data_IF_762822754736
#
_entry.id   IF_762822754736
#
_cell.length_a   1.000
_cell.length_b   1.000
_cell.length_c   1.000
_cell.angle_alpha   90.00
_cell.angle_beta   90.00
_cell.angle_gamma   90.00
#
_symmetry.space_group_name_H-M   'P 1'
#
loop_
_entity.id
_entity.type
_entity.pdbx_description
1 polymer ?
#
# COMPACT_ATOMS: atom_id res chain seq x y z
N UNK A 1 -17.24 -22.02 14.03
CA UNK A 1 -17.55 -20.77 13.32
C UNK A 1 -16.71 -19.42 12.81
N UNK A 2 -16.67 -18.84 12.12
CA UNK A 2 -15.50 -18.08 11.75
C UNK A 2 -15.81 -16.83 12.47
N UNK A 3 -14.97 -16.34 13.36
CA UNK A 3 -15.12 -14.94 14.18
C UNK A 3 -15.07 -13.49 13.19
N UNK A 4 -16.34 -13.12 13.64
CA UNK A 4 -16.59 -11.32 12.86
C UNK A 4 -15.27 -10.58 13.53
N UNK A 5 -14.75 -10.04 12.19
CA UNK A 5 -13.98 -8.94 12.17
C UNK A 5 -14.40 -7.87 11.55
N UNK A 6 -14.24 -6.18 12.05
CA UNK A 6 -14.43 -5.38 11.53
C UNK A 6 -13.40 -4.75 10.57
N UNK A 7 -13.69 -4.02 9.43
CA UNK A 7 -12.25 -3.51 8.47
C UNK A 7 -13.46 -1.81 8.20
N UNK A 8 -12.60 -0.85 9.16
CA UNK A 8 -13.15 0.32 8.27
C UNK A 8 -11.78 1.21 7.53
N UNK A 9 -12.46 1.39 6.54
CA UNK A 9 -11.28 1.98 5.60
C UNK A 9 -12.05 2.80 4.98
N UNK A 10 -11.61 4.26 4.51
CA UNK A 10 -10.91 5.36 3.72
C UNK A 10 -11.24 4.87 1.94
N UNK A 11 -12.82 5.90 1.55
CA UNK A 11 -12.89 5.62 0.49
C UNK A 11 -13.41 6.74 0.01
N UNK A 12 -13.06 7.50 -0.41
CA UNK A 12 -13.34 8.77 -0.50
C UNK A 12 -13.02 9.80 -2.00
N UNK A 13 -13.43 10.55 -2.63
CA UNK A 13 -13.05 11.75 -3.92
C UNK A 13 -11.22 11.94 -3.12
N UNK A 14 -10.70 11.14 -3.69
CA UNK A 14 -9.08 11.61 -3.60
C UNK A 14 -8.25 10.90 -2.71
N UNK A 15 -8.55 10.55 -1.89
CA UNK A 15 -7.79 8.74 -1.33
C UNK A 15 -7.22 8.20 -1.79
N UNK A 16 -7.84 8.19 -3.44
CA UNK A 16 -7.35 6.83 -3.98
C UNK A 16 -7.96 5.80 -3.29
N UNK A 17 -7.43 4.14 -3.71
CA UNK A 17 -7.84 3.23 -3.70
C UNK A 17 -7.05 2.76 -2.97
N UNK A 18 -5.23 3.04 -2.24
CA UNK A 18 -4.86 2.19 -1.76
C UNK A 18 -5.30 1.50 0.26
N UNK A 19 -6.02 2.46 0.31
CA UNK A 19 -6.65 1.81 1.62
C UNK A 19 -7.54 0.83 1.26
N UNK A 20 -8.03 0.92 0.68
CA UNK A 20 -9.57 -0.37 -0.08
C UNK A 20 -8.42 -1.43 -0.46
N UNK A 21 -7.31 -1.37 -1.31
CA UNK A 21 -6.78 -2.27 -1.76
C UNK A 21 -5.99 -2.86 -0.18
N UNK A 22 -4.94 -2.23 0.39
CA UNK A 22 -4.97 -3.46 1.92
C UNK A 22 -5.70 -3.83 2.63
N UNK A 23 -6.71 -3.21 2.71
CA UNK A 23 -7.79 -3.76 3.28
C UNK A 23 -8.34 -5.08 2.77
N UNK A 24 -8.19 -4.91 1.37
CA UNK A 24 -8.70 -6.09 1.48
C UNK A 24 -8.10 -7.59 0.64
N UNK A 25 -6.60 -7.23 0.94
CA UNK A 25 -5.18 -8.21 1.02
C UNK A 25 -5.63 -8.71 2.59
N UNK A 26 -5.37 -7.75 3.46
CA UNK A 26 -5.64 -7.85 4.65
C UNK A 26 -7.20 -8.90 5.38
N UNK A 27 -8.43 -8.87 4.84
CA UNK A 27 -9.39 -9.38 4.71
C UNK A 27 -9.18 -10.94 4.25
N UNK A 28 -8.62 -11.20 3.33
CA UNK A 28 -8.14 -12.39 2.55
C UNK A 28 -7.54 -13.38 3.59
N UNK A 29 -6.19 -12.35 4.27
CA UNK A 29 -5.28 -12.88 5.37
C UNK A 29 -5.98 -13.07 6.38
N UNK A 30 -6.89 -12.25 6.83
CA UNK A 30 -7.92 -12.55 7.95
C UNK A 30 -8.62 -14.03 8.04
N UNK A 31 -9.25 -14.18 6.54
CA UNK A 31 -10.13 -15.71 6.53
C UNK A 31 -9.18 -16.85 6.67
N UNK A 32 -8.38 -16.81 6.59
CA UNK A 32 -6.89 -18.31 6.92
C UNK A 32 -6.78 -17.87 8.36
N UNK A 33 -7.23 -16.96 8.95
CA UNK A 33 -6.69 -17.10 10.32
C UNK A 33 -7.41 -17.30 11.05
N UNK A 34 -9.80 -17.53 10.12
CA UNK A 34 -10.42 -17.76 10.50
C UNK A 34 -11.29 -16.91 11.65
N UNK A 35 -11.09 -15.49 10.87
CA UNK A 35 -12.17 -14.53 10.77
C UNK A 35 -13.44 -14.49 9.79
N UNK A 36 -13.93 -13.89 10.02
CA UNK A 36 -15.07 -13.57 8.92
C UNK A 36 -15.67 -11.69 8.73
N UNK A 37 -14.06 -11.56 8.06
CA UNK A 37 -14.10 -10.00 7.80
C UNK A 37 -15.16 -9.07 7.02
N UNK A 38 -15.71 -8.20 7.65
CA UNK A 38 -16.49 -7.01 6.89
C UNK A 38 -15.84 -5.87 6.97
N UNK A 39 -16.09 -5.70 5.32
CA UNK A 39 -15.36 -4.16 5.12
C UNK A 39 -16.59 -2.90 5.66
N UNK A 40 -16.05 -1.81 6.05
CA UNK A 40 -16.85 -0.87 5.99
C UNK A 40 -16.62 0.65 5.42
N UNK A 41 -16.93 0.77 4.45
CA UNK A 41 -16.70 2.15 4.14
C UNK A 41 -17.61 3.28 4.10
N UNK A 42 -17.61 4.15 2.94
CA UNK A 42 -18.44 5.52 3.39
C UNK A 42 -19.31 4.80 2.05
N UNK A 43 -20.61 5.32 2.29
CA UNK A 43 -22.05 5.01 1.67
C UNK A 43 -21.92 5.11 0.51
N UNK A 44 -21.67 6.65 0.37
CA UNK A 44 -21.61 7.18 -0.79
C UNK A 44 -20.74 6.14 -1.83
N UNK A 45 -19.44 5.89 -1.63
CA UNK A 45 -18.41 5.55 -2.08
C UNK A 45 -19.12 3.95 -2.58
N UNK A 46 -20.10 3.31 -2.17
CA UNK A 46 -21.13 2.41 -2.30
C UNK A 46 -22.12 1.97 -3.58
N UNK A 47 -22.28 3.72 -3.90
CA UNK A 47 -22.90 4.13 -4.86
C UNK A 47 -22.22 3.74 -5.97
N UNK A 48 -21.08 4.25 -6.08
CA UNK A 48 -19.87 4.00 -7.65
C UNK A 48 -19.46 2.75 -7.50
N UNK A 49 -19.19 2.79 -8.94
CA UNK A 49 -18.08 0.90 -8.71
C UNK A 49 -16.89 1.09 -7.98
N UNK A 50 -16.66 0.19 -7.23
CA UNK A 50 -15.64 0.09 -6.41
C UNK A 50 -14.32 -0.56 -7.90
N UNK A 51 -13.24 0.38 -6.98
CA UNK A 51 -12.11 0.25 -7.33
C UNK A 51 -11.70 -1.25 -8.26
N UNK A 52 -12.02 -2.33 -6.91
CA UNK A 52 -11.43 -3.62 -7.44
C UNK A 52 -12.29 -4.15 -7.05
N UNK A 53 -12.45 -5.62 -6.85
CA UNK A 53 -13.11 -6.52 -6.12
C UNK A 53 -13.16 -7.08 -5.12
N UNK A 54 -13.69 -6.67 -3.80
CA UNK A 54 -13.37 -7.22 -2.75
C UNK A 54 -13.03 -8.24 -2.62
N UNK A 55 -13.70 -9.26 -2.81
CA UNK A 55 -14.16 -10.88 -2.45
C UNK A 55 -14.32 -11.19 -1.16
N UNK A 56 -14.66 -9.93 -0.58
CA UNK A 56 -15.34 -9.84 1.14
C UNK A 56 -16.67 -9.01 0.88
N UNK A 57 -17.58 -9.48 2.31
CA UNK A 57 -18.56 -8.56 2.79
C UNK A 57 -17.86 -6.94 2.97
N UNK A 58 -18.89 -6.01 1.70
CA UNK A 58 -18.64 -4.45 2.03
C UNK A 58 -19.98 -3.94 2.62
N UNK A 59 -19.96 -3.30 3.36
CA UNK A 59 -20.84 -1.98 3.73
C UNK A 59 -20.62 -0.68 3.93
N UNK A 60 -21.89 -0.34 3.75
CA UNK A 60 -21.49 1.24 3.96
C UNK A 60 -21.51 2.14 5.32
N UNK A 61 -20.87 2.67 5.60
CA UNK A 61 -21.59 3.65 6.87
C UNK A 61 -22.07 4.84 6.92
N UNK A 62 -22.95 5.50 7.27
CA UNK A 62 -23.31 7.29 6.63
C UNK A 62 -22.21 7.68 7.71
N UNK A 63 -21.81 8.67 6.24
CA UNK A 63 -20.52 9.64 7.16
C UNK A 63 -21.08 11.13 7.00
N UNK A 64 -22.28 11.33 5.98
CA UNK A 64 -22.89 12.50 6.37
C UNK A 64 -22.00 13.51 4.93
N UNK A 65 -22.56 15.01 4.56
CA UNK A 65 -21.91 15.41 3.58
C UNK A 65 -20.59 16.05 4.08
N UNK A 66 -20.05 16.08 5.06
CA UNK A 66 -19.07 16.06 6.08
C UNK A 66 -18.72 15.02 7.00
N UNK A 67 -17.28 14.31 7.01
CA UNK A 67 -16.70 13.10 7.63
C UNK A 67 -16.96 13.75 9.44
N UNK A 68 -17.80 13.49 10.15
CA UNK A 68 -18.30 13.55 10.97
C UNK A 68 -17.63 12.25 12.37
N UNK A 69 -16.29 12.34 12.89
CA UNK A 69 -15.77 11.50 13.95
C UNK A 69 -16.18 10.40 14.55
N UNK A 70 -17.01 11.70 15.43
CA UNK A 70 -17.80 10.98 16.84
C UNK A 70 -18.70 10.18 15.83
N UNK A 71 -19.65 10.50 14.42
CA UNK A 71 -20.44 9.74 14.14
C UNK A 71 -20.04 8.38 13.71
N UNK A 72 -19.34 8.06 13.19
CA UNK A 72 -18.62 7.25 12.04
C UNK A 72 -18.09 6.26 13.43
N UNK A 73 -17.57 6.67 14.66
CA UNK A 73 -17.12 5.76 15.74
C UNK A 73 -18.37 5.37 16.27
N UNK A 74 -19.41 5.52 16.65
CA UNK A 74 -21.02 5.29 17.11
C UNK A 74 -21.41 4.05 15.95
N UNK A 75 -21.07 4.77 14.72
CA UNK A 75 -21.70 3.82 13.78
C UNK A 75 -21.09 2.71 13.92
N UNK A 76 -19.66 2.64 13.54
CA UNK A 76 -18.79 1.26 13.12
C UNK A 76 -18.76 0.59 14.80
N UNK A 77 -19.16 1.33 15.75
CA UNK A 77 -19.01 0.61 17.00
C UNK A 77 -20.72 -0.39 17.24
N UNK A 78 -21.46 0.11 17.11
CA UNK A 78 -22.80 -0.48 16.80
C UNK A 78 -22.77 -1.43 15.86
N UNK A 79 -22.55 -1.33 14.46
CA UNK A 79 -22.20 -2.12 13.75
C UNK A 79 -21.31 -3.52 14.17
N UNK A 80 -20.29 -3.58 14.89
CA UNK A 80 -19.13 -4.41 15.40
C UNK A 80 -20.04 -5.24 16.72
N UNK A 81 -20.81 -4.60 17.46
CA UNK A 81 -21.36 -5.13 18.24
C UNK A 81 -23.01 -5.99 17.61
N UNK A 82 -22.88 -5.54 16.68
CA UNK A 82 -24.68 -6.08 16.19
C UNK A 82 -23.94 -7.42 15.20
N UNK A 83 -22.48 -7.50 15.01
CA UNK A 83 -22.36 -8.69 13.94
C UNK A 83 -21.76 -9.60 15.40
N UNK A 84 -21.41 -9.42 16.36
CA UNK A 84 -20.63 -9.62 17.45
C UNK A 84 -19.25 -9.64 17.24
N UNK A 85 -18.71 -8.66 16.61
CA UNK A 85 -17.26 -8.29 16.18
C UNK A 85 -16.57 -7.93 17.26
N UNK A 86 -15.49 -8.39 17.85
CA UNK A 86 -14.80 -8.32 18.86
C UNK A 86 -13.68 -7.20 18.86
N UNK A 87 -12.88 -7.35 17.59
CA UNK A 87 -11.86 -7.06 16.96
C UNK A 87 -12.74 -6.01 15.90
N UNK A 88 -12.37 -4.46 15.96
CA UNK A 88 -12.26 -3.35 14.87
C UNK A 88 -11.11 -3.14 14.35
N UNK A 89 -10.58 -3.20 13.04
CA UNK A 89 -9.26 -2.51 12.78
C UNK A 89 -9.37 -1.35 11.27
N UNK A 90 -9.00 -0.48 11.59
CA UNK A 90 -9.25 1.01 10.70
C UNK A 90 -7.85 1.60 10.29
N UNK A 91 -8.01 1.90 8.94
CA UNK A 91 -7.24 2.15 7.88
C UNK A 91 -7.72 3.27 7.91
N UNK A 92 -7.28 4.73 8.32
CA UNK A 92 -8.14 6.01 8.18
C UNK A 92 -7.37 7.46 8.07
N UNK A 93 -7.19 8.09 7.36
CA UNK A 93 -6.32 9.32 7.63
C UNK A 93 -7.19 10.40 8.77
N UNK A 94 -8.72 10.45 8.49
CA UNK A 94 -9.91 11.23 9.03
C UNK A 94 -9.90 10.78 10.63
N UNK A 95 -9.05 9.90 10.52
CA UNK A 95 -10.22 8.86 12.55
C UNK A 95 -8.75 9.42 13.03
N UNK A 96 -8.87 10.04 14.40
CA UNK A 96 -8.47 10.62 15.56
C UNK A 96 -8.94 10.07 17.09
N UNK A 97 -8.47 10.46 18.14
CA UNK A 97 -8.89 10.09 19.52
C UNK A 97 -10.17 9.65 19.79
N UNK A 98 -10.84 10.62 19.14
CA UNK A 98 -11.92 10.30 19.78
C UNK A 98 -13.36 9.00 19.43
N UNK A 99 -12.50 8.63 18.14
CA UNK A 99 -12.92 7.51 17.49
C UNK A 99 -12.24 6.18 18.15
N UNK A 100 -11.00 6.32 18.72
CA UNK A 100 -10.39 5.14 19.25
C UNK A 100 -11.33 4.85 20.85
N UNK A 101 -11.46 6.01 21.51
CA UNK A 101 -12.31 5.96 22.52
C UNK A 101 -13.90 5.87 22.96
N UNK A 102 -14.47 5.87 21.55
CA UNK A 102 -15.35 5.24 21.48
C UNK A 102 -15.88 4.00 21.14
N UNK A 103 -15.22 3.52 20.11
CA UNK A 103 -14.92 2.43 19.68
C UNK A 103 -14.03 1.35 20.89
N UNK A 104 -13.27 1.95 21.84
CA UNK A 104 -13.33 0.95 23.11
C UNK A 104 -14.33 0.91 23.63
N UNK A 105 -14.65 1.73 24.32
CA UNK A 105 -15.97 2.00 25.21
C UNK A 105 -17.07 1.18 25.04
N UNK A 106 -17.82 0.76 23.90
CA UNK A 106 -18.12 -0.23 23.00
C UNK A 106 -17.59 -1.91 23.71
N UNK A 107 -16.91 -1.43 23.97
CA UNK A 107 -15.91 -3.01 24.29
C UNK A 107 -14.93 -3.95 23.04
N UNK A 108 -14.83 -3.24 22.66
CA UNK A 108 -13.77 -3.83 21.17
C UNK A 108 -12.83 -3.38 21.07
N UNK A 109 -11.54 -4.40 21.08
CA UNK A 109 -10.51 -4.46 20.52
C UNK A 109 -10.26 -3.75 19.20
N UNK A 110 -9.43 -2.31 19.18
CA UNK A 110 -8.81 -1.62 18.41
C UNK A 110 -7.55 -1.86 17.49
N UNK A 111 -7.51 -2.04 16.20
CA UNK A 111 -6.08 -2.12 15.71
C UNK A 111 -6.52 -0.43 14.59
N UNK A 112 -5.18 -0.36 14.18
CA UNK A 112 -5.25 0.76 13.17
C UNK A 112 -3.45 0.15 11.81
N UNK A 113 -4.08 0.83 11.01
CA UNK A 113 -2.93 0.94 10.04
C UNK A 113 -2.77 2.24 10.52
N UNK A 114 -1.00 2.68 10.56
CA UNK A 114 -1.06 4.18 11.45
C UNK A 114 0.24 4.55 10.48
N UNK A 115 -0.42 5.43 9.73
CA UNK A 115 0.74 5.73 8.45
C UNK A 115 1.60 7.08 8.84
N UNK A 116 0.57 7.85 9.66
CA UNK A 116 0.63 9.39 10.05
C UNK A 116 1.37 9.42 11.92
N UNK A 117 1.30 8.16 12.03
CA UNK A 117 1.54 7.96 14.07
C UNK A 117 0.82 8.62 14.80
N UNK A 118 -0.63 8.28 14.27
CA UNK A 118 -1.86 9.68 15.16
C UNK A 118 -2.94 8.57 16.09
N UNK A 119 -2.34 7.18 15.66
CA UNK A 119 -3.03 6.00 16.33
C UNK A 119 -3.06 5.35 18.15
N UNK A 120 -2.61 6.52 18.63
CA UNK A 120 -2.79 6.50 20.16
C UNK A 120 -3.63 5.59 20.76
N UNK A 121 -4.71 5.94 20.52
CA UNK A 121 -6.02 5.21 21.07
C UNK A 121 -5.48 3.48 20.88
N UNK A 122 -5.22 3.19 19.80
CA UNK A 122 -5.53 1.46 19.36
C UNK A 122 -4.53 0.75 20.76
N UNK A 123 -5.41 -0.87 20.54
CA UNK A 123 -4.71 -2.14 20.97
C UNK A 123 -3.33 -2.26 19.67
N UNK A 124 -3.77 -2.44 18.88
CA UNK A 124 -2.48 -3.00 18.40
C UNK A 124 -2.26 -1.69 16.99
N UNK A 125 -1.17 -1.31 16.55
CA UNK A 125 -0.63 -0.50 15.26
C UNK A 125 0.10 -0.51 14.60
N UNK A 126 -0.01 -0.60 13.16
CA UNK A 126 0.90 -1.01 11.90
C UNK A 126 1.27 -0.28 11.26
N UNK A 127 2.56 -0.18 11.36
CA UNK A 127 3.03 0.81 10.31
C UNK A 127 4.00 0.14 9.74
N UNK A 128 4.17 0.28 8.20
CA UNK A 128 5.24 -0.12 7.12
C UNK A 128 6.15 0.88 7.16
N UNK A 129 6.35 2.11 7.18
CA UNK A 129 7.45 3.32 6.93
C UNK A 129 8.36 2.43 7.21
N UNK A 130 9.74 2.92 6.15
CA UNK A 130 11.15 2.41 6.73
C UNK A 130 11.48 3.18 7.94
N UNK A 131 12.53 2.97 8.12
CA UNK A 131 13.79 3.71 9.06
C UNK A 131 13.03 3.86 10.38
N UNK A 132 11.53 3.42 10.67
CA UNK A 132 11.06 3.11 12.10
C UNK A 132 11.86 2.12 12.51
N UNK A 133 11.87 2.29 14.30
CA UNK A 133 12.57 1.16 14.94
C UNK A 133 12.13 -0.05 14.84
N UNK A 134 12.35 -1.34 13.88
CA UNK A 134 11.87 -2.33 13.23
C UNK A 134 11.51 -3.27 14.50
N UNK A 135 10.83 -3.94 14.31
CA UNK A 135 10.39 -5.09 15.11
C UNK A 135 9.23 -4.82 16.00
N UNK A 136 8.39 -5.95 16.33
CA UNK A 136 7.20 -5.91 16.97
C UNK A 136 7.82 -5.50 18.55
N UNK A 137 7.03 -4.02 19.47
CA UNK A 137 7.24 -4.33 20.71
C UNK A 137 5.77 -4.22 21.19
N UNK A 138 6.28 -5.22 21.72
CA UNK A 138 4.47 -5.73 22.83
C UNK A 138 5.62 -5.37 24.28
N UNK A 139 4.40 -4.25 24.86
CA UNK A 139 5.04 -4.21 26.90
C UNK A 139 5.39 -5.25 26.85
N UNK A 140 6.10 -5.39 27.93
CA UNK A 140 6.81 -6.26 29.11
C UNK A 140 5.59 -6.96 29.67
N UNK A 141 5.03 -8.52 29.33
CA UNK A 141 4.17 -8.98 29.96
C UNK A 141 2.93 -8.10 31.00
N UNK A 142 4.19 -7.19 31.67
CA UNK A 142 4.07 -6.70 33.36
C UNK A 142 2.69 -5.85 33.12
N UNK A 143 2.21 -5.23 31.63
CA UNK A 143 1.42 -3.70 31.61
C UNK A 143 0.49 -4.42 30.38
N UNK A 144 -1.01 -4.59 30.83
CA UNK A 144 -1.61 -5.01 29.70
C UNK A 144 -2.40 -3.86 29.01
N UNK A 145 -1.97 -2.33 29.44
CA UNK A 145 -2.64 -1.72 28.80
C UNK A 145 -1.40 -0.95 27.23
N UNK A 146 -0.20 -1.45 27.35
CA UNK A 146 0.86 -0.85 26.60
C UNK A 146 0.37 -1.89 25.09
N UNK A 147 0.19 -1.20 24.06
CA UNK A 147 -0.38 -0.85 22.93
C UNK A 147 0.84 -2.07 22.18
N UNK A 148 1.16 -3.03 21.11
CA UNK A 148 1.04 -3.94 20.56
C UNK A 148 1.77 -3.28 19.30
N UNK A 149 2.73 -2.63 18.86
CA UNK A 149 3.14 -2.07 17.69
C UNK A 149 4.17 -2.88 16.52
N UNK A 150 3.58 -3.35 15.35
CA UNK A 150 4.14 -4.16 14.51
C UNK A 150 4.58 -2.66 13.39
N UNK A 151 5.94 -2.69 13.37
CA UNK A 151 6.77 -1.57 13.04
C UNK A 151 7.73 -2.48 11.98
N UNK A 152 7.84 -1.84 10.42
CA UNK A 152 8.53 -1.97 9.37
C UNK A 152 7.69 -2.95 8.25
N UNK A 153 9.08 -3.01 7.27
CA UNK A 153 8.45 -3.25 5.83
C UNK A 153 7.93 -4.67 6.15
N UNK A 154 8.49 -5.40 6.92
CA UNK A 154 7.83 -7.05 7.28
C UNK A 154 6.75 -7.16 7.09
N UNK A 155 6.20 -5.72 7.51
CA UNK A 155 4.46 -5.76 7.73
C UNK A 155 3.64 -5.05 6.41
N UNK A 156 4.55 -4.78 5.22
CA UNK A 156 3.81 -4.27 4.28
C UNK A 156 2.96 -5.24 3.73
N UNK A 157 1.48 -4.64 3.60
CA UNK A 157 0.10 -5.46 2.94
C UNK A 157 0.37 -5.74 1.54
N UNK A 158 0.45 -6.30 0.71
CA UNK A 158 0.19 -6.32 -0.13
C UNK A 158 0.06 -8.00 -0.82
N UNK A 159 -0.50 -8.19 -1.96
CA UNK A 159 -1.07 -9.28 -2.44
C UNK A 159 0.25 -9.87 -3.57
N UNK A 160 1.05 -8.28 -4.20
CA UNK A 160 1.92 -9.01 -4.97
C UNK A 160 2.83 -9.86 -4.66
N UNK A 161 3.18 -10.85 -6.00
CA UNK A 161 4.46 -11.68 -5.62
C UNK A 161 5.59 -11.32 -5.16
N UNK A 162 6.73 -12.10 -4.35
CA UNK A 162 7.59 -11.90 -4.56
C UNK A 162 8.50 -11.91 -6.40
N UNK A 163 8.68 -11.26 -7.13
CA UNK A 163 9.76 -11.54 -8.14
C UNK A 163 10.41 -11.22 -8.13
N UNK A 164 11.32 -10.70 -7.13
CA UNK A 164 12.71 -10.36 -7.31
C UNK A 164 13.56 -11.19 -7.84
N UNK A 165 14.41 -11.01 -9.00
CA UNK A 165 15.29 -11.76 -9.63
C UNK A 165 16.74 -11.93 -9.35
N UNK A 166 17.33 -12.90 -9.13
CA UNK A 166 18.45 -13.28 -8.83
C UNK A 166 19.93 -12.30 -9.64
N UNK A 167 19.27 -12.49 -11.03
CA UNK A 167 20.44 -11.70 -11.88
C UNK A 167 19.84 -10.49 -12.61
N UNK A 168 19.43 -9.39 -12.12
CA UNK A 168 18.79 -7.91 -12.83
C UNK A 168 19.92 -7.43 -13.91
N UNK A 169 18.95 -6.75 -14.90
CA UNK A 169 20.19 -6.50 -16.08
C UNK A 169 21.00 -5.11 -15.82
N UNK A 170 22.33 -5.61 -16.06
CA UNK A 170 23.24 -3.94 -16.04
C UNK A 170 22.96 -2.93 -16.60
N UNK A 171 22.06 -3.19 -17.42
CA UNK A 171 21.42 -1.86 -18.10
C UNK A 171 20.09 -1.80 -18.64
N UNK A 172 19.09 -0.90 -17.64
CA UNK A 172 17.41 -1.17 -17.73
C UNK A 172 17.05 -0.98 -19.35
N UNK A 173 16.13 -1.50 -19.66
CA UNK A 173 15.58 -1.03 -21.14
C UNK A 173 13.91 -0.73 -20.92
N UNK A 174 13.72 -1.39 -19.82
CA UNK A 174 12.13 -1.64 -19.40
C UNK A 174 11.43 -0.42 -18.78
N UNK A 175 11.13 0.90 -18.83
CA UNK A 175 10.51 1.76 -17.89
C UNK A 175 8.67 1.83 -17.55
N UNK A 176 8.48 1.68 -16.65
CA UNK A 176 6.86 2.42 -16.53
C UNK A 176 6.60 3.16 -15.74
N UNK A 177 5.62 3.84 -15.89
CA UNK A 177 5.36 5.59 -15.45
C UNK A 177 3.67 5.11 -15.14
N UNK A 178 3.39 5.82 -13.67
CA UNK A 178 2.34 6.23 -13.18
C UNK A 178 1.91 6.86 -12.24
N UNK A 179 0.58 7.68 -12.03
CA UNK A 179 0.35 8.89 -11.40
C UNK A 179 -0.47 8.39 -10.09
N UNK A 180 -0.31 7.16 -9.57
CA UNK A 180 -1.42 6.25 -8.94
C UNK A 180 -2.66 5.87 -9.19
N UNK A 181 -3.89 5.95 -8.60
CA UNK A 181 -5.24 5.64 -8.79
C UNK A 181 -5.68 6.56 -9.91
N UNK A 182 -5.25 7.84 -8.75
CA UNK A 182 -5.96 9.10 -9.62
C UNK A 182 -5.87 9.18 -11.39
N UNK A 183 -4.47 8.81 -11.58
CA UNK A 183 -3.93 9.41 -13.17
C UNK A 183 -3.71 10.58 -12.87
N UNK A 184 -2.84 11.41 -11.74
CA UNK A 184 -2.85 12.54 -11.47
C UNK A 184 -1.51 13.18 -12.14
N UNK A 185 -1.04 13.13 -13.13
CA UNK A 185 0.08 13.18 -14.10
C UNK A 185 0.70 14.32 -13.80
N UNK A 186 -0.35 15.59 -14.22
CA UNK A 186 -0.22 17.16 -13.94
C UNK A 186 0.97 17.67 -12.19
N UNK A 187 0.17 16.87 -11.49
CA UNK A 187 0.84 17.09 -9.88
C UNK A 187 2.62 16.76 -9.98
N UNK A 188 3.04 16.12 -11.02
CA UNK A 188 4.34 15.69 -10.99
C UNK A 188 4.84 15.76 -12.46
N UNK A 189 3.99 17.06 -13.19
CA UNK A 189 4.42 16.92 -14.57
C UNK A 189 6.26 17.57 -14.78
N UNK A 190 7.03 18.02 -14.34
CA UNK A 190 8.48 18.15 -14.16
C UNK A 190 9.21 16.69 -14.46
N UNK A 191 8.61 15.17 -13.49
CA UNK A 191 9.11 14.50 -13.75
C UNK A 191 8.86 13.51 -15.13
N UNK A 192 7.20 13.25 -15.48
CA UNK A 192 6.82 12.79 -16.03
C UNK A 192 7.21 13.50 -17.72
N UNK A 193 7.43 14.99 -17.73
CA UNK A 193 8.04 15.46 -18.67
C UNK A 193 9.87 14.49 -19.26
N UNK A 194 10.23 14.55 -18.09
CA UNK A 194 11.81 14.38 -18.05
C UNK A 194 11.70 12.80 -18.43
N UNK A 195 10.78 12.01 -18.25
CA UNK A 195 10.68 10.77 -18.49
C UNK A 195 10.94 10.59 -20.18
N UNK A 196 10.35 11.29 -21.19
CA UNK A 196 10.44 11.47 -22.61
C UNK A 196 11.83 11.77 -22.94
N UNK A 197 12.41 12.75 -22.35
CA UNK A 197 13.31 13.25 -22.81
C UNK A 197 14.76 12.62 -22.49
N UNK A 198 14.84 11.50 -21.32
CA UNK A 198 15.74 10.72 -20.93
C UNK A 198 15.28 9.40 -21.86
N UNK A 199 14.33 8.82 -22.04
CA UNK A 199 14.33 7.52 -22.91
C UNK A 199 14.47 7.82 -23.98
N UNK A 200 14.15 8.66 -24.75
CA UNK A 200 15.17 8.81 -26.21
C UNK A 200 16.13 8.72 -25.84
N UNK A 201 16.80 9.20 -25.61
CA UNK A 201 18.47 9.23 -25.22
C UNK A 201 19.27 8.24 -24.56
N UNK A 202 18.26 7.29 -24.12
CA UNK A 202 18.79 5.98 -23.65
C UNK A 202 17.98 4.92 -24.10
N UNK A 203 17.21 5.04 -25.01
CA UNK A 203 16.55 4.25 -25.90
C UNK A 203 15.66 3.49 -25.08
N UNK A 204 14.77 3.94 -24.33
CA UNK A 204 14.16 3.21 -23.09
C UNK A 204 12.46 2.79 -23.72
N UNK A 205 12.06 1.48 -23.46
CA UNK A 205 10.63 1.35 -24.16
C UNK A 205 9.85 1.66 -22.30
N UNK A 206 8.63 2.60 -22.91
CA UNK A 206 8.58 3.05 -21.91
C UNK A 206 6.83 3.11 -22.06
N UNK A 207 6.39 2.59 -21.07
CA UNK A 207 5.20 2.35 -20.56
C UNK A 207 4.46 3.23 -20.16
N UNK A 208 3.23 3.88 -20.11
CA UNK A 208 2.04 4.65 -19.44
C UNK A 208 1.38 3.51 -18.76
N UNK A 209 1.28 3.74 -17.41
CA UNK A 209 0.08 3.27 -16.68
C UNK A 209 -0.69 4.12 -15.97
N UNK A 210 -2.09 3.60 -16.88
CA UNK A 210 -3.60 4.57 -16.88
C UNK A 210 -4.43 4.30 -15.94
N UNK A 211 -5.25 4.57 -14.98
CA UNK A 211 -6.46 4.53 -14.11
C UNK A 211 -7.50 4.14 -15.38
N UNK A 212 -7.62 4.47 -16.58
CA UNK A 212 -8.61 4.29 -17.45
C UNK A 212 -8.35 4.94 -18.68
N UNK A 213 -9.26 4.97 -19.86
CA UNK A 213 -8.77 6.01 -21.29
C UNK A 213 -8.51 7.18 -21.37
N UNK A 214 -9.56 7.78 -21.09
CA UNK A 214 -9.67 9.10 -20.29
C UNK A 214 -8.42 9.95 -20.33
N UNK A 215 -7.27 9.72 -18.94
CA UNK A 215 -6.55 9.45 -18.62
C UNK A 215 -5.22 9.34 -19.53
N UNK A 216 -5.39 8.14 -20.30
CA UNK A 216 -4.26 7.94 -21.67
C UNK A 216 -4.55 9.11 -22.81
N UNK A 217 -5.61 9.49 -22.90
CA UNK A 217 -5.66 10.04 -24.27
C UNK A 217 -5.37 11.34 -23.71
N UNK A 218 -5.62 12.45 -22.41
CA UNK A 218 -4.66 13.43 -21.77
C UNK A 218 -2.84 12.97 -22.15
N UNK A 219 -2.62 12.23 -21.40
CA UNK A 219 -1.35 12.01 -21.31
C UNK A 219 -0.40 12.31 -23.02
N UNK A 220 -1.11 11.86 -24.24
CA UNK A 220 -0.98 12.00 -25.87
C UNK A 220 -0.87 13.24 -25.89
N UNK A 221 -1.98 14.32 -25.46
CA UNK A 221 -2.89 15.54 -25.76
C UNK A 221 -1.43 16.28 -24.97
N UNK A 222 -1.00 16.09 -23.91
CA UNK A 222 -0.50 16.65 -23.03
C UNK A 222 1.22 16.96 -23.83
N UNK A 223 1.31 16.05 -24.26
CA UNK A 223 2.38 15.98 -24.70
C UNK A 223 3.57 14.94 -23.66
N UNK A 224 2.71 14.35 -23.09
CA UNK A 224 3.76 14.02 -21.99
C UNK A 224 4.09 12.56 -21.94
N UNK A 225 3.28 11.60 -23.19
CA UNK A 225 3.83 10.36 -23.96
C UNK A 225 4.00 10.91 -25.20
N UNK A 226 5.36 10.47 -25.55
CA UNK A 226 5.85 10.32 -27.58
C UNK A 226 4.77 9.11 -27.79
N UNK A 227 4.80 9.20 -29.17
CA UNK A 227 4.33 8.68 -30.21
C UNK A 227 4.66 7.34 -30.25
N UNK A 228 5.94 6.94 -29.86
CA UNK A 228 6.39 5.32 -29.72
C UNK A 228 6.27 4.74 -27.98
N UNK A 229 5.93 5.81 -27.14
CA UNK A 229 5.51 5.27 -25.91
C UNK A 229 4.20 4.10 -25.79
N UNK A 230 4.37 2.98 -25.01
CA UNK A 230 3.14 2.42 -25.01
C UNK A 230 2.41 2.68 -23.91
N UNK A 231 1.02 2.43 -24.00
CA UNK A 231 -0.12 2.94 -22.69
C UNK A 231 -0.60 1.50 -22.06
N UNK A 232 -0.85 1.06 -20.75
CA UNK A 232 -1.35 0.00 -20.62
C UNK A 232 -2.26 0.95 -19.43
N UNK A 233 -4.03 -0.06 -19.36
CA UNK A 233 -4.30 0.15 -18.45
C UNK A 233 -4.39 -0.45 -17.10
N UNK A 234 -4.89 0.29 -16.15
CA UNK A 234 -4.64 -0.18 -14.62
C UNK A 234 -5.83 -1.75 -14.71
N UNK A 235 -5.34 -2.44 -14.44
CA UNK A 235 -6.11 -4.14 -14.53
C UNK A 235 -6.60 -4.23 -12.76
N UNK A 236 -7.55 -5.40 -13.22
CA UNK A 236 -8.05 -6.08 -11.63
C UNK A 236 -6.86 -7.16 -11.36
N UNK A 237 -6.48 -7.96 -12.21
CA UNK A 237 -5.64 -8.94 -11.73
C UNK A 237 -4.26 -8.33 -11.12
N UNK A 238 -3.77 -9.17 -9.86
CA UNK A 238 -3.51 -9.02 -8.86
C UNK A 238 -1.53 -9.71 -9.42
N UNK A 239 -1.40 -10.25 -10.68
CA UNK A 239 -0.62 -10.57 -11.70
C UNK A 239 0.91 -9.39 -11.08
N UNK A 240 2.22 -10.33 -11.51
CA UNK A 240 3.58 -9.63 -11.11
C UNK A 240 3.73 -8.38 -12.22
N UNK A 241 2.86 -7.23 -12.07
CA UNK A 241 3.01 -6.05 -13.16
C UNK A 241 3.98 -4.97 -13.43
N UNK A 242 5.40 -5.70 -11.84
CA UNK A 242 6.08 -4.49 -12.38
C UNK A 242 7.44 -5.03 -12.28
N UNK A 243 7.08 -6.69 -12.42
CA UNK A 243 8.54 -7.86 -12.65
C UNK A 243 8.56 -7.61 -14.07
N UNK A 244 7.64 -7.00 -15.05
CA UNK A 244 8.09 -7.10 -16.65
C UNK A 244 8.61 -5.77 -16.84
N UNK A 245 9.46 -4.72 -15.72
CA UNK A 245 9.90 -4.00 -15.57
C UNK A 245 11.53 -3.63 -14.96
N UNK A 246 12.35 -2.79 -15.60
CA UNK A 246 13.36 -1.99 -15.13
C UNK A 246 13.30 -1.15 -14.18
N UNK A 247 12.80 0.10 -14.51
CA UNK A 247 12.54 1.07 -13.53
C UNK A 247 11.18 1.48 -13.73
N UNK A 248 10.88 1.68 -12.10
CA UNK A 248 8.99 2.10 -12.41
C UNK A 248 9.37 3.83 -11.46
N UNK A 249 8.60 4.44 -12.75
CA UNK A 249 8.27 5.84 -11.63
C UNK A 249 7.10 6.24 -11.12
N UNK A 250 6.88 6.73 -10.02
CA UNK A 250 5.90 6.84 -9.53
C UNK A 250 5.64 7.36 -8.19
N UNK A 251 4.32 7.59 -7.53
CA UNK A 251 4.40 8.20 -6.52
C UNK A 251 5.21 7.02 -5.12
N UNK A 252 5.59 7.73 -4.42
CA UNK A 252 5.73 6.77 -3.14
C UNK A 252 4.33 6.49 -2.38
N UNK A 253 4.32 5.18 -2.84
CA UNK A 253 2.69 4.54 -1.71
C UNK A 253 3.15 2.83 -2.12
N UNK A 254 2.26 2.33 -1.73
CA UNK A 254 1.79 0.79 -2.00
C UNK A 254 2.53 0.30 -3.12
N UNK A 255 2.71 0.86 -4.10
CA UNK A 255 3.33 0.58 -5.68
C UNK A 255 4.62 0.65 -5.20
N UNK A 256 5.13 1.57 -4.93
CA UNK A 256 6.13 1.53 -4.74
C UNK A 256 6.83 0.10 -4.29
N UNK A 257 6.74 0.04 -2.79
CA UNK A 257 7.02 -1.51 -2.53
C UNK A 257 6.80 -2.55 -3.28
N UNK A 258 6.02 -2.53 -3.85
CA UNK A 258 5.47 -3.73 -4.80
C UNK A 258 6.53 -3.72 -6.23
N UNK A 259 6.93 -2.22 -6.77
CA UNK A 259 7.98 -2.94 -7.38
C UNK A 259 9.23 -2.97 -7.06
N UNK A 260 9.85 -2.54 -5.76
CA UNK A 260 10.37 -3.21 -4.83
C UNK A 260 10.46 -4.46 -5.02
N UNK A 261 9.70 -5.38 -4.13
CA UNK A 261 9.30 -6.94 -4.09
C UNK A 261 9.29 -7.54 -5.30
N UNK A 262 9.02 -6.83 -6.51
CA UNK A 262 8.83 -7.52 -7.42
C UNK A 262 10.40 -7.03 -8.48
N UNK A 263 11.23 -6.27 -7.85
CA UNK A 263 12.71 -6.60 -8.38
C UNK A 263 12.82 -5.04 -9.65
N UNK A 264 11.70 -4.49 -9.77
CA UNK A 264 12.59 -3.24 -10.15
C UNK A 264 12.84 -1.87 -9.74
N UNK A 265 13.61 -1.21 -10.32
CA UNK A 265 14.20 0.44 -9.31
C UNK A 265 13.07 1.20 -9.18
N UNK A 266 12.66 1.25 -8.16
CA UNK A 266 11.59 2.80 -8.52
C UNK A 266 12.64 4.14 -8.42
N UNK A 267 12.19 5.11 -8.94
CA UNK A 267 12.13 6.37 -9.00
C UNK A 267 10.78 7.14 -8.08
N UNK A 268 10.81 7.41 -7.36
CA UNK A 268 9.61 7.87 -6.32
C UNK A 268 9.74 9.47 -5.81
N UNK A 269 8.11 10.09 -5.96
CA UNK A 269 8.02 11.81 -5.63
C UNK A 269 6.94 11.22 -4.56
N UNK A 270 6.58 12.64 -3.62
CA UNK A 270 5.16 13.03 -2.95
C UNK A 270 4.75 13.68 -4.22
N UNK A 271 3.26 13.26 -4.21
CA UNK A 271 2.46 13.74 -5.15
C UNK A 271 1.21 14.78 -4.60
N UNK A 272 1.39 14.13 -3.12
CA UNK A 272 0.13 14.81 -2.55
C UNK A 272 0.52 14.97 -1.07
N UNK A 273 -0.11 15.48 0.26
CA UNK A 273 0.42 16.24 1.41
C UNK A 273 0.60 15.30 1.95
N UNK A 274 -0.24 13.78 1.99
CA UNK A 274 -0.18 13.02 2.84
C UNK A 274 0.95 11.95 2.84
N UNK A 275 2.08 12.41 1.54
CA UNK A 275 3.13 11.55 1.56
C UNK A 275 4.37 12.06 1.80
N UNK A 276 4.35 11.90 3.27
CA UNK A 276 5.44 12.38 4.32
C UNK A 276 6.48 12.09 4.37
N UNK A 277 6.65 11.08 4.04
CA UNK A 277 8.06 9.75 4.03
C UNK A 277 9.43 10.55 3.19
N UNK A 278 9.78 11.37 3.89
CA UNK A 278 10.91 11.96 3.87
C UNK A 278 12.57 10.71 3.01
N UNK A 279 13.23 11.55 2.56
CA UNK A 279 14.49 10.69 1.81
C UNK A 279 14.95 9.78 3.08
N UNK A 280 15.22 9.92 4.27
CA UNK A 280 16.07 9.37 4.70
C UNK A 280 15.37 8.36 5.33
N UNK A 281 14.04 8.28 5.08
CA UNK A 281 13.29 6.44 5.72
C UNK A 281 13.68 5.70 4.78
N UNK A 282 13.18 6.45 3.37
CA UNK A 282 13.67 5.62 2.15
C UNK A 282 15.16 4.87 1.95
N UNK A 283 15.96 5.32 2.65
CA UNK A 283 17.42 5.02 2.49
C UNK A 283 17.76 3.56 3.44
N UNK A 284 16.85 3.57 4.10
CA UNK A 284 16.61 2.30 5.07
C UNK A 284 16.31 0.96 3.76
N UNK A 285 15.68 1.28 3.25
CA UNK A 285 15.56 0.08 2.27
C UNK A 285 16.17 0.08 1.05
N UNK A 286 17.33 1.05 1.34
CA UNK A 286 18.03 0.73 0.29
C UNK A 286 17.60 1.65 -1.15
N UNK A 287 16.76 2.41 -0.84
CA UNK A 287 16.29 3.46 -1.51
C UNK A 287 16.34 4.87 -2.06
N UNK A 288 17.37 4.84 -2.73
CA UNK A 288 18.11 6.90 -3.10
C UNK A 288 17.02 7.64 -3.81
N UNK A 289 16.87 6.77 -4.72
CA UNK A 289 15.84 7.54 -5.86
C UNK A 289 14.40 8.45 -5.40
N UNK A 290 13.88 9.01 -4.31
CA UNK A 290 13.27 9.78 -3.71
C UNK A 290 13.18 11.51 -4.05
N UNK A 291 12.39 11.89 -4.62
CA UNK A 291 12.28 13.55 -4.37
C UNK A 291 11.20 14.12 -3.86
N UNK A 292 11.54 15.20 -3.06
CA UNK A 292 10.58 16.18 -2.10
C UNK A 292 10.27 16.65 -3.15
N UNK A 293 8.87 17.31 -2.88
CA UNK A 293 8.25 18.22 -3.67
C UNK A 293 9.28 19.73 -4.18
N UNK A 294 10.07 20.29 -3.15
CA UNK A 294 11.03 21.32 -3.13
C UNK A 294 11.94 21.14 -4.45
N UNK A 295 12.70 19.72 -4.32
CA UNK A 295 13.30 19.56 -5.31
C UNK A 295 12.48 19.05 -6.89
N UNK A 296 11.21 18.33 -6.62
CA UNK A 296 10.50 18.06 -7.95
C UNK A 296 10.21 19.48 -8.91
N UNK A 297 10.15 20.57 -7.57
CA UNK A 297 9.72 22.06 -8.66
C UNK A 297 10.94 22.59 -8.80
N UNK A 298 12.04 21.78 -8.65
CA UNK A 298 14.11 22.58 -9.31
C UNK A 298 14.36 21.94 -10.89
N UNK A 299 14.48 23.05 -11.15
CA UNK A 299 15.06 22.75 -12.98
C UNK A 299 16.17 21.40 -13.31
N UNK A 300 15.73 20.60 -13.69
CA UNK A 300 16.87 19.23 -14.28
C UNK A 300 16.61 18.15 -12.89
N UNK A 301 16.22 18.21 -12.09
CA UNK A 301 16.35 17.38 -10.60
C UNK A 301 15.58 16.56 -11.21
N UNK A 302 14.59 16.20 -11.74
CA UNK A 302 13.80 15.23 -12.73
C UNK A 302 14.48 14.27 -13.15
N UNK A 303 14.77 15.26 -14.24
CA UNK A 303 16.12 14.48 -15.71
C UNK A 303 17.40 14.01 -14.76
N UNK A 304 17.76 14.68 -13.92
CA UNK A 304 19.31 14.14 -13.28
C UNK A 304 18.91 12.96 -12.32
N UNK A 305 18.05 12.87 -11.93
CA UNK A 305 17.64 11.26 -11.32
C UNK A 305 17.23 10.52 -12.15
N UNK A 306 16.15 10.69 -13.21
CA UNK A 306 16.11 9.92 -14.06
C UNK A 306 17.20 9.26 -14.86
N UNK A 307 18.31 9.80 -14.73
CA UNK A 307 19.91 10.11 -15.72
C UNK A 307 20.53 9.15 -15.12
N UNK A 308 20.26 9.46 -13.58
CA UNK A 308 21.19 8.17 -12.38
C UNK A 308 20.67 6.90 -12.29
N UNK A 309 19.43 6.74 -12.77
CA UNK A 309 18.40 5.84 -12.68
C UNK A 309 18.76 4.55 -14.04
N UNK A 310 19.00 5.10 -14.44
CA UNK A 310 19.83 4.51 -15.63
C UNK A 310 21.16 4.46 -15.77
N UNK A 311 22.06 5.31 -15.63
CA UNK A 311 23.43 4.97 -15.63
C UNK A 311 23.74 4.53 -14.69
N UNK A 312 23.71 4.30 -13.58
CA UNK A 312 23.76 3.90 -12.05
C UNK A 312 22.92 2.57 -11.94
N UNK A 313 22.44 2.15 -12.55
CA UNK A 313 20.74 1.42 -13.05
C UNK A 313 21.13 -0.17 -11.50
N UNK A 314 22.62 -0.68 -12.00
CA UNK A 314 23.10 -1.68 -11.07
C UNK A 314 23.20 -1.81 -10.03
N UNK A 315 23.99 -0.64 -9.78
CA UNK A 315 24.86 -0.13 -8.23
C UNK A 315 23.26 0.36 -7.65
N UNK A 316 22.59 0.70 -8.30
CA UNK A 316 21.41 1.09 -7.00
C UNK A 316 20.35 0.16 -6.98
N UNK A 317 20.39 -0.80 -7.73
CA UNK A 317 19.44 -2.03 -7.98
C UNK A 317 20.15 -3.10 -6.66
N UNK A 318 21.45 -2.98 -6.83
CA UNK A 318 22.23 -3.46 -5.34
C UNK A 318 22.18 -2.90 -4.41
N UNK A 319 21.92 -1.93 -4.19
CA UNK A 319 22.03 -1.14 -2.59
C UNK A 319 20.76 -1.35 -2.41
N UNK A 320 19.66 -1.46 -2.99
CA UNK A 320 17.78 -1.46 -2.85
C UNK A 320 17.61 -2.96 -2.90
N UNK A 321 18.32 -4.06 -3.22
CA UNK A 321 18.09 -5.29 -2.88
C UNK A 321 18.41 -5.57 -1.63
N UNK A 322 20.10 -5.30 -0.80
CA UNK A 322 20.70 -5.24 0.48
C UNK A 322 20.24 -4.63 1.15
N UNK A 323 19.08 -3.49 1.13
CA UNK A 323 18.32 -3.07 2.60
C UNK A 323 16.88 -3.37 2.15
N UNK A 324 16.43 -3.88 1.34
CA UNK A 324 15.35 -4.30 1.23
C UNK A 324 14.37 -5.85 1.45
N UNK A 325 15.67 -6.06 2.25
CA UNK A 325 15.39 -7.84 2.72
C UNK A 325 14.29 -7.77 3.70
N UNK A 326 14.18 -6.87 4.38
CA UNK A 326 13.10 -7.54 5.42
C UNK A 326 11.43 -7.11 4.90
N UNK A 327 11.29 -6.40 3.12
CA UNK A 327 10.32 -6.44 2.40
C UNK A 327 9.85 -7.51 1.70
N UNK A 328 8.67 -8.20 1.94
CA UNK A 328 8.38 -9.60 1.38
C UNK A 328 6.49 -9.44 1.17
N UNK A 329 6.26 -10.71 0.58
CA UNK A 329 4.78 -10.75 0.56
C UNK A 329 3.43 -11.35 1.69
N UNK A 330 4.70 -11.47 2.94
CA UNK A 330 3.94 -12.35 4.04
C UNK A 330 3.57 -11.19 5.07
N UNK A 331 3.81 -9.37 4.97
CA UNK A 331 2.75 -8.72 5.87
C UNK A 331 1.54 -8.91 6.16
N UNK A 332 0.45 -9.10 5.34
CA UNK A 332 -0.88 -9.16 5.95
C UNK A 332 -1.34 -10.70 6.43
N UNK A 333 0.08 -11.44 6.04
CA UNK A 333 -0.37 -12.74 7.28
C UNK A 333 0.64 -12.62 8.47
N UNK A 334 1.13 -11.43 8.72
CA UNK A 334 1.33 -11.38 10.20
C UNK A 334 0.73 -11.13 10.69
N UNK A 335 0.17 -9.71 10.22
CA UNK A 335 -0.54 -8.71 10.38
C UNK A 335 -1.92 -9.55 11.31
N UNK A 336 -2.29 -10.48 10.35
CA UNK A 336 -3.50 -11.28 10.92
C UNK A 336 -3.20 -12.03 11.81
N UNK A 337 -2.37 -12.93 12.02
CA UNK A 337 -1.61 -13.66 13.02
C UNK A 337 -1.66 -12.50 14.87
N UNK A 338 -1.45 -10.90 13.84
CA UNK A 338 -1.12 -10.51 15.61
C UNK A 338 -3.02 -10.48 16.24
N UNK A 339 -3.46 -10.07 15.06
CA UNK A 339 -5.04 -9.55 15.22
C UNK A 339 -5.45 -10.84 15.94
N UNK A 340 -5.10 -12.43 15.64
CA UNK A 340 -6.12 -13.52 15.85
C UNK A 340 -5.27 -13.48 17.49
N UNK A 341 -4.13 -13.12 17.52
CA UNK A 341 -3.41 -13.44 19.41
C UNK A 341 -4.24 -12.92 19.88
N UNK A 342 -4.29 -11.51 20.10
CA UNK A 342 -4.90 -10.62 20.65
C UNK A 342 -6.67 -10.70 20.74
N UNK A 343 -6.85 -11.25 19.94
CA UNK A 343 -8.38 -11.38 19.76
C UNK A 343 -8.57 -12.61 20.92
N UNK A 344 -7.63 -13.17 21.26
CA UNK A 344 -7.33 -14.91 21.51
C UNK A 344 -6.93 -14.35 23.38
N UNK A 345 -6.62 -12.95 23.67
CA UNK A 345 -5.88 -12.63 24.39
C UNK A 345 -4.68 -13.49 24.72
N UNK A 346 -4.19 -13.51 23.45
CA UNK A 346 -2.73 -14.75 23.66
C UNK A 346 -1.22 -13.99 23.39
N UNK A 347 -0.24 -13.82 24.16
CA UNK A 347 0.80 -13.01 23.55
C UNK A 347 1.46 -13.41 22.58
N UNK A 348 1.13 -12.08 21.80
CA UNK A 348 2.18 -12.20 20.77
C UNK A 348 3.87 -12.40 20.46
N UNK A 349 4.06 -13.24 19.96
CA UNK A 349 5.70 -13.38 19.60
C UNK A 349 5.78 -12.96 18.46
N UNK A 350 6.78 -12.25 17.74
CA UNK A 350 7.12 -11.11 16.88
C UNK A 350 7.97 -12.47 16.27
N UNK A 351 9.07 -13.33 16.89
CA UNK A 351 10.49 -13.96 16.03
C UNK A 351 9.40 -14.97 15.66
N UNK A 352 8.11 -14.95 16.45
CA UNK A 352 7.35 -17.13 15.66
C UNK A 352 6.59 -16.22 14.38
N UNK A 353 6.62 -15.17 14.06
CA UNK A 353 5.64 -14.48 13.22
C UNK A 353 6.97 -14.20 11.59
N UNK A 354 8.31 -14.08 12.40
CA UNK A 354 9.29 -13.86 11.22
C UNK A 354 9.65 -15.67 10.27
N UNK A 355 9.58 -16.40 11.18
CA UNK A 355 10.25 -17.77 11.04
C UNK A 355 9.24 -18.40 10.18
N UNK A 356 8.32 -17.87 9.60
CA UNK A 356 7.41 -18.71 8.90
C UNK A 356 7.72 -18.24 6.91
N UNK A 357 8.50 -17.28 6.65
CA UNK A 357 9.37 -16.93 5.68
C UNK A 357 10.07 -17.89 5.07
N UNK A 358 10.41 -18.96 5.94
CA UNK A 358 11.38 -19.95 6.31
C UNK A 358 10.55 -21.28 5.31
N UNK A 359 9.69 -21.64 5.14
CA UNK A 359 8.74 -22.91 5.08
C UNK A 359 7.57 -22.46 3.61
N UNK A 360 7.86 -22.97 2.38
CA UNK A 360 7.56 -22.99 1.29
C UNK A 360 6.36 -23.59 1.51
N UNK A 361 5.10 -23.18 2.00
CA UNK A 361 3.82 -23.66 1.72
C UNK A 361 2.66 -22.48 1.55
N UNK A 362 2.72 -21.69 0.43
CA UNK A 362 1.38 -21.54 0.33
C UNK A 362 0.97 -22.48 -1.57
N UNK A 363 -0.07 -23.25 -1.53
CA UNK A 363 -0.19 -23.43 -2.94
C UNK A 363 -0.12 -22.35 -3.73
N UNK A 364 0.23 -22.18 -4.88
CA UNK A 364 -0.16 -21.27 -6.10
C UNK A 364 -2.13 -21.72 -6.18
N UNK A 365 -2.75 -20.66 -5.45
CA UNK A 365 -4.06 -20.55 -5.71
C UNK A 365 -4.11 -20.53 -7.14
N UNK A 366 -5.07 -21.32 -7.81
CA UNK A 366 -5.14 -21.25 -9.21
C UNK A 366 -5.82 -19.70 -9.92
N UNK A 367 -5.01 -19.74 -11.02
CA UNK A 367 -5.92 -18.62 -11.65
C UNK A 367 -7.47 -18.25 -11.30
N UNK A 368 -7.64 -17.05 -10.95
CA UNK A 368 -9.06 -16.67 -11.23
C UNK A 368 -9.86 -17.35 -12.43
N UNK A 369 -11.16 -17.63 -12.35
CA UNK A 369 -11.75 -18.20 -13.96
C UNK A 369 -11.80 -17.08 -14.68
N UNK A 370 -11.36 -17.15 -15.94
CA UNK A 370 -11.54 -16.07 -16.88
C UNK A 370 -12.63 -16.10 -17.57
N UNK A 371 -13.95 -15.34 -16.46
CA UNK A 371 -15.37 -15.17 -16.76
C UNK A 371 -15.97 -14.38 -17.91
N UNK A 372 -16.48 -14.92 -18.92
CA UNK A 372 -17.15 -14.35 -19.94
C UNK A 372 -16.89 -13.00 -20.42
N UNK A 373 -16.83 -12.45 -21.67
CA UNK A 373 -16.98 -11.20 -22.91
C UNK A 373 -18.09 -11.45 -23.00
N UNK A 374 -19.58 -10.38 -23.02
CA UNK A 374 -19.85 -10.00 -23.88
C UNK A 374 -19.05 -9.55 -25.48
#
# INVERSE_FOLDING_TARGET
MADPIVLRCDLFPGSGAGHLKRCVVLAHALEAEGFAPRLLIDSESLESALPLDPGVAVEGVPVGPRFDEARDAVAVAARAVALGARVVLVDSYRIGPRWFETVRAAGRIVAALDDLGTAGGAHLTVTYAPGTETGAKSGAAEDADTPIRLVGPAYMITDSPDGRRSDPPVRPRRLIAHAGGTGAFEAARPMFAAIRDVAARHTLDVTWLCPGPAVAESLRRDGLAAPNHAVDLWRRDPGPLWAGYDIVVGPASTSLYEAILQGALPVSFAISDTQTSGRDQWIHLGHTLHMDRAEMASPGRAEAMLERAVTEHAALRAALAAGSRALDAHGATRVARALRALADGRPFNPEHAAAIAAHPSSPARGGWPAGAKP
#
